data_IF_587435848121
#
_entry.id   IF_587435848121
#
_cell.length_a   1.000
_cell.length_b   1.000
_cell.length_c   1.000
_cell.angle_alpha   90.00
_cell.angle_beta   90.00
_cell.angle_gamma   90.00
#
_symmetry.space_group_name_H-M   'P 1'
#
loop_
_entity.id
_entity.type
_entity.pdbx_description
1 polymer ?
#
# COMPACT_ATOMS: atom_id res chain seq x y z
N UNK A 1 -12.92 -31.96 2.97
CA UNK A 1 -13.62 -33.31 1.78
C UNK A 1 -13.29 -34.47 1.75
N UNK A 2 -13.63 -35.80 2.27
CA UNK A 2 -13.60 -36.61 2.49
C UNK A 2 -13.05 -37.45 0.99
N UNK A 3 -12.30 -38.08 0.94
CA UNK A 3 -11.40 -38.64 -0.47
C UNK A 3 -12.31 -39.93 -0.20
N UNK A 4 -13.14 -40.05 -0.78
CA UNK A 4 -14.28 -41.57 -1.21
C UNK A 4 -13.92 -41.97 -3.19
N UNK A 5 -12.82 -42.36 -2.79
CA UNK A 5 -12.21 -43.37 -4.02
C UNK A 5 -11.31 -44.18 -3.76
N UNK A 6 -11.88 -45.77 -3.49
CA UNK A 6 -10.80 -46.90 -3.31
C UNK A 6 -11.04 -47.34 -4.85
N UNK A 7 -10.09 -47.55 -5.40
CA UNK A 7 -9.90 -47.56 -6.83
C UNK A 7 -10.08 -49.36 -7.18
N UNK A 8 -11.40 -49.74 -7.37
CA UNK A 8 -11.84 -51.34 -7.12
C UNK A 8 -11.07 -52.31 -8.10
N UNK A 9 -10.97 -51.62 -9.74
CA UNK A 9 -9.84 -51.92 -10.72
C UNK A 9 -9.22 -51.61 -11.07
N UNK A 10 -8.57 -51.69 -12.12
CA UNK A 10 -7.37 -50.87 -13.03
C UNK A 10 -7.89 -49.79 -13.55
N UNK A 11 -9.18 -50.14 -14.53
CA UNK A 11 -9.72 -48.84 -14.76
C UNK A 11 -9.95 -47.49 -13.91
N UNK A 12 -10.58 -47.65 -12.94
CA UNK A 12 -10.98 -47.07 -12.00
C UNK A 12 -9.59 -46.33 -11.19
N UNK A 13 -8.55 -46.75 -11.70
CA UNK A 13 -7.21 -46.24 -11.25
C UNK A 13 -6.65 -45.51 -11.94
N UNK A 14 -7.29 -45.69 -13.47
CA UNK A 14 -6.80 -45.26 -14.66
C UNK A 14 -7.25 -43.65 -14.49
N UNK A 15 -8.90 -43.98 -13.94
CA UNK A 15 -9.89 -42.99 -14.68
C UNK A 15 -9.08 -41.87 -13.22
N UNK A 16 -9.09 -41.93 -11.92
CA UNK A 16 -8.25 -41.33 -11.15
C UNK A 16 -7.30 -40.62 -11.47
N UNK A 17 -5.70 -41.69 -11.46
CA UNK A 17 -4.81 -40.85 -12.35
C UNK A 17 -5.12 -39.54 -12.94
N UNK A 18 -6.08 -39.71 -13.88
CA UNK A 18 -6.47 -38.85 -15.30
C UNK A 18 -7.09 -37.83 -14.80
N UNK A 19 -8.21 -37.58 -13.64
CA UNK A 19 -8.45 -36.70 -13.02
C UNK A 19 -7.30 -35.83 -12.03
N UNK A 20 -6.63 -36.93 -11.59
CA UNK A 20 -5.43 -36.48 -10.86
C UNK A 20 -4.80 -35.70 -11.46
N UNK A 21 -4.08 -35.95 -12.84
CA UNK A 21 -3.45 -34.99 -13.54
C UNK A 21 -4.36 -33.63 -14.36
N UNK A 22 -5.14 -34.22 -14.68
CA UNK A 22 -6.49 -32.69 -15.24
C UNK A 22 -5.87 -31.46 -13.82
N UNK A 23 -6.40 -32.14 -12.68
CA UNK A 23 -6.29 -30.97 -11.41
C UNK A 23 -4.99 -30.43 -11.29
N UNK A 24 -3.81 -31.22 -11.71
CA UNK A 24 -2.59 -30.65 -11.51
C UNK A 24 -2.17 -29.65 -12.55
N UNK A 25 -2.53 -30.05 -13.85
CA UNK A 25 -2.89 -28.87 -15.03
C UNK A 25 -3.50 -28.08 -14.21
N UNK A 26 -4.79 -27.86 -13.95
CA UNK A 26 -4.99 -26.57 -14.00
C UNK A 26 -4.53 -25.64 -12.36
N UNK A 27 -4.30 -26.61 -11.75
CA UNK A 27 -3.53 -26.01 -10.54
C UNK A 27 -2.08 -25.08 -10.65
N UNK A 28 -1.63 -25.68 -11.77
CA UNK A 28 -0.67 -24.97 -12.03
C UNK A 28 -0.97 -23.57 -13.15
N UNK A 29 -1.88 -23.65 -13.93
CA UNK A 29 -2.42 -22.82 -14.81
C UNK A 29 -2.84 -21.10 -13.43
N UNK A 30 -3.42 -22.16 -12.42
CA UNK A 30 -4.23 -20.90 -11.79
C UNK A 30 -2.77 -20.44 -10.57
N UNK A 31 -2.24 -21.17 -10.36
CA UNK A 31 -0.52 -20.53 -9.73
C UNK A 31 -0.04 -19.29 -10.90
N UNK A 32 0.02 -19.46 -12.25
CA UNK A 32 0.40 -18.25 -12.83
C UNK A 32 -0.40 -17.18 -13.10
N UNK A 33 -1.36 -17.40 -13.00
CA UNK A 33 -2.77 -16.19 -12.64
C UNK A 33 -2.19 -15.70 -11.38
N UNK A 34 -2.32 -16.24 -10.00
CA UNK A 34 -1.79 -15.71 -9.17
C UNK A 34 -0.72 -15.35 -8.83
N UNK A 35 0.76 -15.32 -9.76
CA UNK A 35 2.35 -15.48 -9.60
C UNK A 35 1.46 -13.50 -10.32
N UNK A 36 1.30 -13.74 -11.54
CA UNK A 36 0.19 -12.04 -11.97
C UNK A 36 -0.06 -11.37 -11.53
N UNK A 37 -0.95 -11.61 -10.68
CA UNK A 37 -1.79 -10.78 -9.78
C UNK A 37 -1.20 -10.19 -8.28
N UNK A 38 0.18 -11.04 -7.76
CA UNK A 38 0.46 -10.92 -7.22
C UNK A 38 1.95 -9.77 -7.85
N UNK A 39 2.52 -9.48 -9.04
CA UNK A 39 2.99 -8.95 -9.40
C UNK A 39 2.60 -7.58 -9.40
N UNK A 40 1.24 -7.75 -10.18
CA UNK A 40 0.28 -6.49 -10.48
C UNK A 40 0.01 -5.28 -8.50
N UNK A 41 -0.08 -6.31 -8.12
CA UNK A 41 -0.63 -5.86 -6.59
C UNK A 41 1.31 -5.59 -5.91
N UNK A 42 2.24 -5.89 -6.29
CA UNK A 42 3.54 -5.46 -5.94
C UNK A 42 3.59 -3.95 -6.62
N UNK A 43 3.44 -3.84 -7.94
CA UNK A 43 3.36 -2.73 -8.18
C UNK A 43 2.50 -1.55 -8.12
N UNK A 44 1.62 -1.96 -7.72
CA UNK A 44 0.46 -0.83 -6.77
C UNK A 44 0.36 -0.56 -5.70
N UNK A 45 1.21 -1.47 -4.82
CA UNK A 45 1.97 -1.01 -3.37
C UNK A 45 3.40 -0.13 -3.51
N UNK A 46 3.93 -0.57 -4.70
CA UNK A 46 5.12 0.56 -4.68
C UNK A 46 4.70 1.97 -5.96
N UNK A 47 4.14 2.11 -6.24
CA UNK A 47 3.47 3.24 -6.84
C UNK A 47 2.52 4.24 -5.79
N UNK A 48 1.85 3.71 -4.28
CA UNK A 48 1.47 3.87 -3.52
C UNK A 48 2.51 4.86 -2.66
N UNK A 49 3.48 4.42 -2.55
CA UNK A 49 4.25 4.33 -1.30
C UNK A 49 4.90 5.24 -2.32
N UNK A 50 5.35 5.91 -3.39
CA UNK A 50 5.75 6.59 -4.32
C UNK A 50 4.65 7.78 -3.60
N UNK A 51 3.29 7.65 -4.17
CA UNK A 51 2.81 9.11 -4.08
C UNK A 51 2.46 9.04 -2.68
N UNK A 52 2.65 8.28 -1.66
CA UNK A 52 2.94 9.07 -0.01
C UNK A 52 4.07 9.64 -0.05
N UNK A 53 5.08 9.44 -0.84
CA UNK A 53 6.99 10.44 -0.41
C UNK A 53 6.06 11.64 -1.08
N UNK A 54 5.36 11.66 -2.07
CA UNK A 54 5.38 12.78 -3.13
C UNK A 54 4.50 13.94 -2.31
N UNK A 55 3.41 13.36 -1.64
CA UNK A 55 2.62 14.23 -0.78
C UNK A 55 3.37 14.67 0.45
N UNK A 56 4.00 13.65 0.99
CA UNK A 56 4.83 14.07 2.16
C UNK A 56 6.04 15.71 2.21
N UNK A 57 6.16 15.29 0.64
CA UNK A 57 7.16 16.42 0.21
C UNK A 57 6.06 17.28 -0.16
N UNK A 58 4.88 17.68 -0.82
CA UNK A 58 4.17 18.97 -0.66
C UNK A 58 3.21 19.44 0.76
N UNK A 59 3.20 18.22 1.04
CA UNK A 59 2.63 18.66 3.32
C UNK A 59 3.93 19.48 3.84
N UNK A 60 5.40 19.06 3.25
CA UNK A 60 6.33 19.60 4.18
C UNK A 60 6.88 21.09 3.27
N UNK A 61 6.50 21.39 1.85
CA UNK A 61 6.60 22.63 1.86
C UNK A 61 5.01 23.81 2.35
N UNK A 62 4.05 22.89 2.07
CA UNK A 62 2.65 23.69 3.08
C UNK A 62 3.04 23.87 4.55
N UNK A 63 3.78 23.29 5.34
CA UNK A 63 4.07 23.48 6.74
C UNK A 63 5.25 24.59 7.07
N UNK A 64 6.43 24.40 5.77
CA UNK A 64 7.09 25.85 5.67
C UNK A 64 6.75 27.23 5.83
N UNK A 65 5.54 27.01 4.25
CA UNK A 65 5.23 28.23 3.92
C UNK A 65 3.71 29.02 5.14
N UNK A 66 3.42 28.35 5.70
CA UNK A 66 2.67 28.77 7.08
C UNK A 66 3.40 29.12 8.38
N UNK A 67 4.79 28.35 8.68
CA UNK A 67 5.42 28.59 9.82
C UNK A 67 6.63 30.14 8.98
N UNK A 68 6.26 30.59 7.53
CA UNK A 68 6.67 31.70 7.30
C UNK A 68 5.97 32.95 7.50
N UNK A 69 4.69 32.53 6.83
CA UNK A 69 3.57 33.17 7.31
C UNK A 69 3.04 33.77 8.28
N UNK A 70 3.46 32.85 9.25
CA UNK A 70 3.46 33.16 10.58
C UNK A 70 4.43 34.70 11.11
N UNK A 71 5.52 33.96 10.91
CA UNK A 71 6.66 35.01 11.28
C UNK A 71 6.48 36.54 10.82
N UNK A 72 6.00 36.37 9.16
CA UNK A 72 5.74 37.60 8.64
C UNK A 72 4.63 38.32 9.12
N UNK A 73 3.35 37.28 9.85
CA UNK A 73 2.32 38.28 10.89
C UNK A 73 2.64 38.79 12.25
N UNK A 74 3.58 37.58 12.77
CA UNK A 74 4.09 38.44 13.77
C UNK A 74 5.43 39.75 13.82
N UNK A 75 5.81 40.15 12.43
CA UNK A 75 6.25 40.99 12.16
C UNK A 75 5.61 42.01 11.72
N UNK A 76 4.73 41.68 10.98
CA UNK A 76 3.18 42.79 11.14
C UNK A 76 2.33 43.22 11.91
N UNK A 77 2.05 42.70 12.88
CA UNK A 77 1.88 43.21 14.39
C UNK A 77 2.40 44.14 15.40
N UNK A 78 3.98 43.65 15.15
CA UNK A 78 4.93 44.33 15.85
C UNK A 78 4.77 45.71 15.30
N UNK A 79 4.91 45.94 14.11
CA UNK A 79 4.97 46.70 13.36
C UNK A 79 3.46 48.35 13.35
N UNK A 80 2.55 47.09 13.60
CA UNK A 80 0.94 47.61 13.44
C UNK A 80 1.07 48.16 15.56
N UNK A 81 1.22 47.53 16.38
CA UNK A 81 1.69 48.33 17.36
C UNK A 81 2.69 49.25 17.25
N UNK A 82 3.69 49.55 16.97
CA UNK A 82 4.48 50.91 17.00
C UNK A 82 3.73 51.92 16.11
N UNK A 83 2.61 51.80 14.95
CA UNK A 83 1.88 52.74 14.73
C UNK A 83 1.21 53.30 15.65
N UNK A 84 0.74 52.64 16.91
CA UNK A 84 -0.42 53.35 17.53
C UNK A 84 -1.87 53.16 17.24
N UNK A 85 -2.43 53.90 17.48
CA UNK A 85 -3.76 54.13 16.75
C UNK A 85 -3.99 53.92 15.05
N UNK A 86 -3.15 54.42 14.51
CA UNK A 86 -3.18 54.31 13.21
C UNK A 86 -2.83 52.66 12.56
N UNK A 87 -2.29 51.96 13.05
CA UNK A 87 -1.84 50.19 13.30
C UNK A 87 -3.46 49.60 13.92
N UNK A 88 -4.55 50.03 14.25
CA UNK A 88 -5.58 49.00 14.92
C UNK A 88 -5.95 48.35 14.02
N UNK A 89 -6.12 48.58 12.97
CA UNK A 89 -6.77 47.96 11.89
C UNK A 89 -5.77 46.65 11.41
N UNK A 90 -4.61 47.13 10.75
CA UNK A 90 -3.44 45.87 10.96
C UNK A 90 -3.02 45.42 11.16
N UNK A 91 -3.11 45.38 12.84
CA UNK A 91 -3.01 44.68 13.94
C UNK A 91 -4.03 43.37 13.91
N UNK A 92 -5.41 43.87 13.88
CA UNK A 92 -6.54 42.71 13.36
C UNK A 92 -6.05 41.71 12.56
N UNK A 93 -6.04 42.40 11.51
CA UNK A 93 -5.37 41.38 10.31
C UNK A 93 -4.00 40.34 10.38
N UNK A 94 -3.24 40.99 11.02
CA UNK A 94 -1.95 40.39 11.73
C UNK A 94 -2.43 39.29 12.13
N UNK A 95 -3.29 39.42 13.25
CA UNK A 95 -3.24 38.21 14.55
C UNK A 95 -4.20 36.94 13.53
N UNK A 96 -5.59 37.60 12.38
CA UNK A 96 -5.90 36.80 11.82
C UNK A 96 -4.93 35.30 11.09
N UNK A 97 -4.24 36.34 10.26
CA UNK A 97 -3.47 35.98 9.73
C UNK A 97 -2.69 34.78 10.51
N UNK A 98 -1.96 35.09 11.45
CA UNK A 98 -1.11 33.98 12.66
C UNK A 98 -2.14 32.94 12.82
N UNK A 99 -3.06 32.99 13.13
CA UNK A 99 -4.23 32.51 13.52
C UNK A 99 -4.39 31.29 12.54
N UNK A 100 -4.87 31.48 11.11
CA UNK A 100 -4.82 31.20 9.80
C UNK A 100 -3.36 29.95 9.47
N UNK A 101 -2.13 30.91 9.71
CA UNK A 101 -0.95 29.84 10.07
C UNK A 101 -0.39 28.74 10.93
N UNK A 102 -1.55 29.06 12.24
CA UNK A 102 -1.36 28.19 13.02
C UNK A 102 -2.35 26.73 12.69
N UNK A 103 -3.60 26.94 12.33
CA UNK A 103 -4.69 26.43 11.78
C UNK A 103 -3.96 25.41 10.76
N UNK A 104 -3.27 26.29 9.92
CA UNK A 104 -2.55 25.51 8.67
C UNK A 104 -1.90 24.91 9.21
N UNK A 105 -0.78 24.69 10.05
CA UNK A 105 0.34 23.71 10.29
C UNK A 105 -0.65 22.73 11.43
N UNK A 106 -1.62 22.80 12.04
CA UNK A 106 -2.37 22.00 12.59
C UNK A 106 -3.05 21.06 11.36
N UNK A 107 -3.37 21.48 10.14
CA UNK A 107 -4.05 20.88 9.13
C UNK A 107 -2.72 19.70 8.55
N UNK A 108 -2.07 20.54 8.00
CA UNK A 108 -0.69 19.51 7.75
C UNK A 108 -0.35 18.72 8.87
N UNK A 109 -0.51 18.76 10.07
CA UNK A 109 -0.08 17.71 10.88
C UNK A 109 -1.11 16.63 11.11
N UNK A 110 -1.97 16.94 10.84
CA UNK A 110 -3.29 15.60 10.68
C UNK A 110 -3.01 15.07 9.52
N UNK A 111 -2.86 15.55 8.27
CA UNK A 111 -2.85 14.95 7.05
C UNK A 111 -1.53 14.20 7.16
N UNK A 112 -0.35 14.40 7.57
CA UNK A 112 0.78 13.62 7.95
C UNK A 112 0.72 12.20 8.90
N UNK A 113 -0.16 12.32 9.71
CA UNK A 113 -0.65 10.63 10.59
C UNK A 113 -1.29 10.22 9.81
N UNK A 114 -2.56 10.65 9.11
CA UNK A 114 -3.44 9.96 7.93
C UNK A 114 -2.34 9.52 6.64
N UNK A 115 -1.60 10.14 5.76
CA UNK A 115 -0.57 9.52 5.31
C UNK A 115 0.50 8.39 5.86
N UNK A 116 0.91 8.77 7.10
CA UNK A 116 1.62 7.28 8.24
C UNK A 116 0.46 6.32 7.96
N UNK A 117 -1.08 6.01 8.69
CA UNK A 117 -1.85 5.21 8.26
C UNK A 117 -1.68 4.49 6.72
N UNK A 118 -1.95 4.91 5.90
CA UNK A 118 -1.67 4.70 4.59
C UNK A 118 -0.21 4.10 4.46
N UNK A 119 0.94 4.55 4.53
CA UNK A 119 2.16 3.97 3.89
C UNK A 119 2.10 2.52 5.40
N UNK A 120 1.71 2.86 6.29
CA UNK A 120 1.66 1.16 7.13
C UNK A 120 0.75 -0.21 6.31
N UNK A 121 -0.29 0.47 6.10
CA UNK A 121 -1.12 -0.41 5.29
C UNK A 121 -0.71 -0.79 4.11
N UNK A 122 0.33 -0.16 3.37
CA UNK A 122 1.06 -0.49 1.91
C UNK A 122 2.13 -1.43 2.44
N UNK A 123 2.64 -0.94 3.46
CA UNK A 123 3.89 -1.86 3.95
C UNK A 123 3.34 -3.27 4.52
N UNK A 124 1.72 -3.64 5.16
CA UNK A 124 1.42 -4.60 5.53
C UNK A 124 1.07 -5.47 4.44
N UNK A 125 0.47 -4.51 3.25
CA UNK A 125 -0.11 -5.43 1.98
C UNK A 125 1.31 -5.85 1.48
N UNK A 126 2.43 -5.56 1.28
CA UNK A 126 3.92 -5.58 0.83
C UNK A 126 4.36 -7.45 1.12
N UNK A 127 3.96 -7.01 2.86
CA UNK A 127 4.19 -8.57 3.09
C UNK A 127 3.96 -9.38 3.26
N UNK A 128 2.51 -9.14 3.33
CA UNK A 128 0.93 -10.43 2.86
C UNK A 128 1.40 -10.40 1.23
N UNK A 129 1.83 -10.27 0.25
CA UNK A 129 2.07 -10.36 -1.01
C UNK A 129 3.66 -11.11 -1.00
N UNK A 130 4.20 -10.53 -0.70
CA UNK A 130 5.88 -11.35 -0.44
C UNK A 130 5.67 -12.94 -0.05
N UNK A 131 4.72 -13.15 1.10
CA UNK A 131 4.08 -14.31 1.58
C UNK A 131 3.73 -15.27 0.76
N UNK A 132 2.81 -14.43 -0.01
CA UNK A 132 1.98 -15.28 -0.77
C UNK A 132 2.98 -15.76 -2.14
N UNK A 133 3.83 -14.73 -2.58
CA UNK A 133 4.56 -15.43 -4.04
C UNK A 133 5.22 -16.64 -3.67
N UNK A 134 5.87 -16.31 -2.07
CA UNK A 134 6.46 -17.75 -1.59
C UNK A 134 5.71 -19.40 -1.61
N UNK A 135 4.68 -19.04 -0.95
CA UNK A 135 3.41 -19.87 -0.85
C UNK A 135 3.26 -20.43 -2.40
N UNK A 136 2.86 -19.77 -3.00
CA UNK A 136 2.97 -19.85 -4.84
C UNK A 136 3.46 -21.06 -5.53
N UNK A 137 5.36 -20.05 -5.40
CA UNK A 137 6.37 -21.49 -5.87
C UNK A 137 6.66 -22.86 -5.03
N UNK A 138 6.42 -22.50 -3.58
CA UNK A 138 6.26 -24.35 -2.81
C UNK A 138 5.35 -24.81 -3.36
N UNK A 139 3.98 -24.56 -3.26
CA UNK A 139 3.30 -25.29 -4.23
C UNK A 139 3.69 -25.33 -5.83
N UNK A 140 3.88 -24.80 -6.60
CA UNK A 140 4.73 -24.82 -8.31
C UNK A 140 5.55 -25.77 -8.26
N UNK A 141 6.51 -25.87 -7.19
CA UNK A 141 7.61 -27.12 -6.89
C UNK A 141 7.00 -28.30 -7.06
N UNK A 142 5.70 -28.55 -5.56
CA UNK A 142 5.46 -29.97 -5.03
C UNK A 142 4.79 -30.19 -6.54
N UNK A 143 4.22 -29.47 -7.73
CA UNK A 143 2.84 -29.75 -8.47
C UNK A 143 4.01 -30.33 -9.74
N UNK A 144 5.43 -29.69 -10.01
CA UNK A 144 6.15 -30.00 -11.32
C UNK A 144 6.51 -31.38 -10.63
N UNK A 145 7.27 -31.83 -9.31
CA UNK A 145 7.52 -33.37 -9.03
C UNK A 145 6.58 -34.06 -9.04
N UNK A 146 5.16 -33.43 -8.76
CA UNK A 146 4.40 -34.91 -9.12
C UNK A 146 4.26 -35.08 -10.50
N UNK A 147 3.60 -33.94 -11.17
CA UNK A 147 4.22 -33.72 -13.06
C UNK A 147 5.24 -34.70 -13.42
N UNK A 148 6.34 -34.59 -12.95
CA UNK A 148 7.92 -35.43 -13.53
C UNK A 148 7.57 -36.85 -13.24
N UNK A 149 7.09 -36.90 -12.16
CA UNK A 149 6.85 -38.46 -11.87
C UNK A 149 5.78 -39.17 -12.58
N UNK A 150 4.65 -38.21 -12.84
CA UNK A 150 3.61 -39.36 -13.85
C UNK A 150 3.97 -39.44 -15.25
N UNK A 151 4.76 -38.49 -16.13
CA UNK A 151 5.98 -38.30 -16.77
C UNK A 151 6.90 -39.42 -17.13
N UNK A 152 7.40 -39.94 -15.52
CA UNK A 152 8.70 -41.29 -16.17
C UNK A 152 7.80 -42.22 -16.03
N UNK A 153 6.38 -42.45 -15.76
CA UNK A 153 5.72 -43.50 -15.77
C UNK A 153 5.32 -44.45 -17.42
N UNK A 154 5.45 -43.32 -18.14
CA UNK A 154 5.15 -43.43 -19.71
C UNK A 154 6.63 -44.17 -20.34
#
# INVERSE_FOLDING_TARGET
>A
MSLPYHPENLDDALELIQVLYQNLVDDTARMQEAEELSEVNQRVSELLLQAVESILGTVGQVKKIASQTKLLAINAGIEAAQAGESGRGFLVVAEEVKELSRQTTSATTAITREIQEIQNAANEASISLKAMIKKIAEVKDSNYEILAMLERKH
#
